data_IF_392287835609
#
_entry.id   IF_392287835609
#
_cell.length_a   1.000
_cell.length_b   1.000
_cell.length_c   1.000
_cell.angle_alpha   90.00
_cell.angle_beta   90.00
_cell.angle_gamma   90.00
#
_symmetry.space_group_name_H-M   'P 1'
#
loop_
_entity.id
_entity.type
_entity.pdbx_description
1 polymer ?
#
# COMPACT_ATOMS: atom_id res chain seq x y z
N UNK A 1 -17.46 16.99 2.07
CA UNK A 1 -17.83 17.13 1.00
C UNK A 1 -17.56 15.36 0.47
N UNK A 2 -18.25 14.64 -0.62
CA UNK A 2 -17.64 13.64 -1.17
C UNK A 2 -17.57 14.13 -2.46
N UNK A 3 -16.30 13.43 -2.96
CA UNK A 3 -15.54 14.02 -3.89
C UNK A 3 -15.51 12.69 -5.24
N UNK A 4 -15.33 11.58 -4.45
CA UNK A 4 -15.53 10.08 -5.25
C UNK A 4 -16.03 9.20 -4.82
N UNK A 5 -16.86 8.40 -5.71
CA UNK A 5 -17.89 7.22 -4.98
C UNK A 5 -18.30 6.41 -6.00
N UNK A 6 -17.21 5.05 -6.19
CA UNK A 6 -16.84 3.83 -6.83
C UNK A 6 -17.71 3.00 -6.30
N UNK A 7 -19.23 2.99 -7.50
CA UNK A 7 -20.00 1.92 -7.15
C UNK A 7 -19.63 0.33 -7.72
N UNK A 8 -20.02 -0.65 -7.12
CA UNK A 8 -19.72 -1.84 -6.92
C UNK A 8 -19.71 -2.87 -5.75
N UNK A 9 -19.75 -3.83 -6.30
CA UNK A 9 -19.48 -5.14 -4.97
C UNK A 9 -18.44 -5.44 -4.74
N UNK A 10 -17.21 -5.08 -5.70
CA UNK A 10 -15.38 -5.54 -5.11
C UNK A 10 -14.56 -4.07 -5.61
N UNK A 11 -13.69 -4.61 -4.46
CA UNK A 11 -12.82 -3.26 -4.35
C UNK A 11 -12.24 -3.32 -5.63
N UNK A 12 -11.25 -1.62 -5.96
CA UNK A 12 -11.03 -1.46 -7.10
C UNK A 12 -9.39 -2.76 -7.06
N UNK A 13 -9.15 -2.84 -5.82
CA UNK A 13 -7.72 -2.91 -5.46
C UNK A 13 -6.53 -2.08 -5.71
N UNK A 14 -5.60 -2.24 -6.70
CA UNK A 14 -4.42 -1.58 -7.34
C UNK A 14 -4.97 -0.49 -8.45
N UNK A 15 -5.93 -0.87 -8.91
CA UNK A 15 -6.60 0.04 -10.32
C UNK A 15 -7.95 1.25 -9.62
N UNK A 16 -7.43 1.28 -7.85
CA UNK A 16 -7.78 2.64 -7.28
C UNK A 16 -7.44 3.45 -8.39
N UNK A 17 -6.16 3.66 -8.71
CA UNK A 17 -5.45 4.62 -8.75
C UNK A 17 -5.85 5.61 -10.62
N UNK A 18 -6.20 4.36 -11.50
CA UNK A 18 -7.17 4.75 -12.29
C UNK A 18 -8.67 5.76 -11.91
N UNK A 19 -9.39 5.82 -10.77
CA UNK A 19 -10.30 6.40 -10.56
C UNK A 19 -9.88 7.64 -9.85
N UNK A 20 -8.58 8.02 -9.24
CA UNK A 20 -7.95 9.01 -8.61
C UNK A 20 -7.19 9.99 -8.74
N UNK A 21 -7.02 9.49 -10.78
CA UNK A 21 -6.19 10.28 -11.59
C UNK A 21 -7.37 11.57 -11.44
N UNK A 22 -8.34 11.68 -11.94
CA UNK A 22 -9.10 13.35 -11.75
C UNK A 22 -8.75 14.20 -10.38
N UNK A 23 -8.91 13.54 -9.35
CA UNK A 23 -8.53 13.89 -8.22
C UNK A 23 -7.20 14.44 -8.44
N UNK A 24 -6.27 14.18 -8.29
CA UNK A 24 -4.48 14.39 -8.56
C UNK A 24 -4.62 15.33 -9.31
N UNK A 25 -5.38 15.54 -10.72
CA UNK A 25 -5.40 16.52 -11.94
C UNK A 25 -5.62 17.83 -11.25
N UNK A 26 -7.21 17.51 -10.74
CA UNK A 26 -7.59 18.60 -9.60
C UNK A 26 -6.79 19.43 -8.38
N UNK A 27 -5.91 18.81 -7.95
CA UNK A 27 -5.01 19.03 -6.42
C UNK A 27 -3.91 19.52 -7.40
N UNK A 28 -2.85 19.17 -8.54
CA UNK A 28 -2.34 19.32 -8.94
C UNK A 28 -2.51 21.37 -9.75
N UNK A 29 -3.91 21.32 -10.37
CA UNK A 29 -4.19 22.40 -10.57
C UNK A 29 -4.55 23.26 -9.46
N UNK A 30 -4.85 22.78 -8.38
CA UNK A 30 -4.97 23.90 -7.05
C UNK A 30 -4.05 24.31 -6.61
N UNK A 31 -2.79 23.40 -6.03
CA UNK A 31 -1.34 24.10 -5.94
C UNK A 31 -0.73 24.69 -7.43
N UNK A 32 -0.84 24.39 -8.54
CA UNK A 32 -0.01 25.47 -9.17
C UNK A 32 -0.59 26.80 -9.88
N UNK A 33 -2.17 26.96 -10.48
CA UNK A 33 -2.33 27.97 -10.44
C UNK A 33 -3.12 28.61 -9.52
N UNK A 34 -3.83 28.03 -8.88
CA UNK A 34 -5.08 28.26 -8.05
C UNK A 34 -6.47 28.15 -8.54
N UNK A 35 -8.07 28.28 -8.00
CA UNK A 35 -9.06 28.79 -8.55
C UNK A 35 -9.37 29.48 -7.91
N UNK A 36 -10.31 30.93 -8.76
CA UNK A 36 -10.82 32.28 -8.90
C UNK A 36 -11.99 31.40 -7.90
N UNK A 37 -12.29 32.11 -6.60
CA UNK A 37 -13.72 32.28 -5.59
C UNK A 37 -14.20 33.42 -5.51
N UNK A 38 -15.23 33.24 -5.50
CA UNK A 38 -16.38 34.18 -4.86
C UNK A 38 -16.57 34.10 -3.17
N UNK A 39 -15.88 34.88 -2.60
CA UNK A 39 -16.44 34.72 -1.15
C UNK A 39 -17.46 35.93 -0.97
N UNK A 40 -18.83 34.97 -0.58
CA UNK A 40 -19.87 35.22 -0.38
C UNK A 40 -19.94 36.23 1.43
N UNK A 41 -19.43 36.11 1.79
CA UNK A 41 -19.08 36.95 2.96
C UNK A 41 -18.53 38.01 3.18
N UNK A 42 -16.98 38.26 2.43
CA UNK A 42 -16.39 39.53 2.25
C UNK A 42 -16.85 40.12 1.00
N UNK A 43 -17.69 39.43 0.30
CA UNK A 43 -17.85 40.00 -1.57
C UNK A 43 -16.84 40.03 -2.10
N UNK A 44 -15.41 39.09 -1.93
CA UNK A 44 -14.61 39.58 -2.90
C UNK A 44 -14.03 38.25 -3.49
N UNK A 45 -13.11 38.14 -4.83
CA UNK A 45 -12.94 37.16 -5.19
C UNK A 45 -11.77 36.88 -4.74
N UNK A 46 -10.88 35.64 -4.59
CA UNK A 46 -9.78 35.60 -4.05
C UNK A 46 -8.98 33.71 -4.79
N UNK A 47 -8.07 33.66 -5.00
CA UNK A 47 -7.15 32.93 -5.35
C UNK A 47 -7.30 31.45 -4.49
N UNK A 48 -8.28 30.78 -4.76
CA UNK A 48 -8.03 29.24 -3.85
C UNK A 48 -7.48 28.61 -4.24
N UNK A 49 -6.17 28.04 -3.16
CA UNK A 49 -5.02 27.31 -3.65
C UNK A 49 -4.85 25.94 -2.42
N UNK A 50 -5.05 24.75 -2.54
CA UNK A 50 -5.19 23.54 -1.53
C UNK A 50 -3.83 22.83 -2.06
N UNK A 51 -3.73 21.84 -0.99
CA UNK A 51 -2.83 20.88 -0.72
C UNK A 51 -3.26 19.36 -0.21
N UNK A 52 -3.06 18.20 -0.39
CA UNK A 52 -3.15 17.15 0.56
C UNK A 52 -2.35 17.01 1.09
N UNK A 53 -2.61 17.36 3.06
CA UNK A 53 -1.50 17.19 3.64
C UNK A 53 -1.53 15.75 4.09
N UNK A 54 -2.63 15.19 4.31
CA UNK A 54 -2.86 13.50 5.01
C UNK A 54 -3.80 12.94 4.01
N UNK A 55 -4.20 11.31 4.48
CA UNK A 55 -5.24 10.85 4.09
C UNK A 55 -5.63 9.77 5.34
N UNK A 56 -6.35 9.34 5.51
CA UNK A 56 -6.89 8.36 6.60
C UNK A 56 -7.70 7.32 6.02
N UNK A 57 -6.91 6.15 6.47
CA UNK A 57 -7.54 5.38 5.54
C UNK A 57 -7.20 3.61 6.81
N UNK A 58 -8.66 2.66 6.20
CA UNK A 58 -7.92 1.32 7.21
C UNK A 58 -6.96 0.85 6.58
N UNK A 59 -6.16 -0.27 7.25
CA UNK A 59 -4.85 -1.17 6.76
C UNK A 59 -5.60 -1.79 5.04
N UNK A 60 -6.17 -2.22 4.80
CA UNK A 60 -6.40 -2.35 3.20
C UNK A 60 -6.54 -1.11 2.40
N UNK A 61 -7.02 -0.48 2.08
CA UNK A 61 -6.97 0.86 1.61
C UNK A 61 -5.54 1.41 2.17
N UNK A 62 -4.71 1.31 2.74
CA UNK A 62 -3.98 1.98 3.25
C UNK A 62 -2.73 1.54 2.01
N UNK A 63 -2.57 -0.06 2.22
CA UNK A 63 -1.42 -0.80 1.12
C UNK A 63 -2.08 -0.31 -0.46
N UNK A 64 -3.24 -0.05 -0.88
CA UNK A 64 -3.84 0.28 -2.19
C UNK A 64 -3.13 1.69 -2.74
N UNK A 65 -3.29 2.58 -1.64
CA UNK A 65 -2.98 3.99 -1.97
C UNK A 65 -1.69 4.37 -2.01
N UNK A 66 -0.69 3.60 -0.84
CA UNK A 66 0.57 3.98 -0.71
C UNK A 66 1.34 2.87 -1.76
N UNK A 67 0.74 1.96 -2.20
CA UNK A 67 1.86 0.71 -2.80
C UNK A 67 2.45 -0.02 -1.95
N UNK A 68 2.67 0.20 -0.76
CA UNK A 68 3.03 -1.24 0.36
C UNK A 68 2.63 -2.14 0.56
N UNK A 69 3.62 -3.31 0.86
CA UNK A 69 2.84 -4.53 1.24
C UNK A 69 2.36 -4.35 2.64
N UNK A 70 1.08 -4.95 2.73
CA UNK A 70 0.57 -4.96 3.82
C UNK A 70 -0.26 -6.39 4.19
N UNK A 71 0.57 -7.20 3.93
CA UNK A 71 0.63 -8.69 4.37
C UNK A 71 2.50 -8.95 4.04
N UNK A 72 2.53 -10.32 5.22
CA UNK A 72 3.40 -10.66 4.48
C UNK A 72 4.89 -10.18 5.84
N UNK A 73 5.84 -10.28 5.31
CA UNK A 73 7.08 -10.20 6.35
C UNK A 73 7.51 -8.85 6.66
N UNK A 74 7.53 -7.79 6.08
CA UNK A 74 7.41 -6.58 5.65
C UNK A 74 6.45 -5.78 5.71
N UNK A 75 5.45 -5.92 6.36
CA UNK A 75 3.56 -5.41 6.08
C UNK A 75 3.87 -3.75 7.49
N UNK A 76 4.86 -3.68 7.85
CA UNK A 76 4.68 -2.52 8.43
C UNK A 76 5.30 -1.21 7.90
N UNK A 77 4.06 -0.12 7.59
CA UNK A 77 4.40 0.99 6.80
C UNK A 77 5.44 1.78 7.94
N UNK A 78 5.45 2.12 9.02
CA UNK A 78 5.99 2.65 9.58
C UNK A 78 7.44 1.96 9.88
N UNK A 79 7.93 0.49 10.05
CA UNK A 79 9.01 0.10 9.91
C UNK A 79 9.94 -0.21 8.70
N UNK A 80 8.76 -0.74 7.61
CA UNK A 80 9.41 -0.77 6.20
C UNK A 80 10.48 -1.77 6.15
N UNK A 81 11.67 -1.97 6.06
CA UNK A 81 12.82 -2.95 5.79
C UNK A 81 13.33 -3.17 6.91
N UNK A 82 12.81 -1.94 8.15
CA UNK A 82 13.50 -2.10 9.45
C UNK A 82 12.10 -3.19 10.24
N UNK A 83 11.22 -3.92 9.92
CA UNK A 83 10.17 -4.68 10.37
C UNK A 83 10.57 -5.99 11.05
N UNK A 84 10.53 -6.34 12.09
CA UNK A 84 10.78 -7.19 13.22
C UNK A 84 9.42 -8.41 13.15
N UNK A 85 9.39 -9.29 12.18
CA UNK A 85 8.58 -10.07 12.26
C UNK A 85 9.30 -11.59 12.27
N UNK A 86 8.31 -12.32 12.82
CA UNK A 86 7.99 -13.72 13.33
C UNK A 86 7.29 -14.75 12.44
N UNK A 87 7.96 -15.60 11.97
CA UNK A 87 7.00 -16.80 11.46
C UNK A 87 6.20 -17.90 12.11
N UNK A 88 4.63 -18.16 12.40
CA UNK A 88 4.58 -18.65 13.17
C UNK A 88 4.26 -20.05 12.21
N UNK A 89 4.89 -20.95 12.29
CA UNK A 89 4.40 -22.42 11.22
C UNK A 89 2.77 -22.64 11.51
N UNK A 90 2.44 -23.15 12.81
CA UNK A 90 1.31 -23.32 12.80
C UNK A 90 -0.03 -22.76 11.96
N UNK A 91 0.13 -21.21 12.75
CA UNK A 91 -0.93 -20.55 12.26
C UNK A 91 -0.55 -20.15 10.82
N UNK A 92 0.58 -19.79 10.09
CA UNK A 92 0.91 -19.55 8.97
C UNK A 92 0.54 -18.73 8.69
N UNK A 93 1.45 -17.52 9.56
CA UNK A 93 1.14 -15.93 9.15
C UNK A 93 2.48 -15.44 10.25
N UNK A 94 3.02 -14.30 9.47
CA UNK A 94 3.70 -13.45 10.36
C UNK A 94 2.92 -12.98 11.40
N UNK A 95 4.02 -12.35 12.47
CA UNK A 95 3.51 -12.01 13.66
C UNK A 95 4.81 -10.60 13.51
N UNK A 96 4.22 -9.66 13.80
CA UNK A 96 5.55 -8.52 14.17
C UNK A 96 5.53 -8.10 15.86
N UNK A 97 6.92 -8.13 16.17
CA UNK A 97 7.59 -8.42 17.18
C UNK A 97 8.69 -7.50 17.95
N UNK A 98 8.99 -6.91 18.63
CA UNK A 98 9.93 -6.09 19.14
C UNK A 98 9.12 -4.58 19.36
N UNK A 99 7.81 -4.28 19.81
CA UNK A 99 6.93 -3.13 19.72
C UNK A 99 7.50 -2.24 20.76
N UNK A 100 8.02 -2.82 21.93
CA UNK A 100 8.62 -2.30 23.46
C UNK A 100 9.71 -1.23 22.48
N UNK A 101 10.31 -1.98 21.48
CA UNK A 101 11.39 -0.65 20.24
C UNK A 101 10.76 0.92 20.53
N UNK A 102 9.44 0.68 20.59
CA UNK A 102 8.50 2.34 20.60
C UNK A 102 8.11 3.03 21.69
N UNK A 103 8.70 2.69 23.24
CA UNK A 103 8.61 2.97 23.80
C UNK A 103 9.75 3.88 24.28
N UNK A 104 9.50 5.19 25.17
CA UNK A 104 10.67 5.54 25.76
C UNK A 104 11.91 4.69 26.23
N UNK A 105 12.73 4.96 26.01
CA UNK A 105 14.55 4.17 26.47
C UNK A 105 14.09 3.72 28.16
N UNK A 106 13.95 4.46 28.92
CA UNK A 106 13.81 4.53 30.51
C UNK A 106 12.23 3.64 30.86
N UNK A 107 11.48 2.82 29.93
CA UNK A 107 9.94 2.67 30.11
C UNK A 107 10.12 1.21 30.99
N UNK A 108 9.53 1.00 32.31
CA UNK A 108 9.49 -0.01 32.67
C UNK A 108 9.63 -1.44 31.79
N UNK A 109 8.46 -1.47 30.51
CA UNK A 109 8.30 -2.32 30.08
C UNK A 109 9.37 -3.03 29.20
N UNK A 110 10.29 -1.65 28.81
CA UNK A 110 11.79 -2.32 28.01
C UNK A 110 12.06 -3.40 29.04
N UNK A 111 12.11 -3.07 29.94
CA UNK A 111 13.30 -4.55 30.99
C UNK A 111 12.36 -5.36 31.76
N UNK A 112 10.52 -4.86 31.96
CA UNK A 112 10.30 -6.63 32.37
C UNK A 112 10.51 -7.71 31.41
N UNK A 113 11.47 -8.83 31.83
CA UNK A 113 11.45 -9.80 30.66
C UNK A 113 10.35 -10.64 30.71
N UNK A 114 9.74 -11.21 32.13
CA UNK A 114 8.06 -12.56 32.67
C UNK A 114 7.13 -12.09 31.50
N UNK A 115 6.93 -10.51 31.13
CA UNK A 115 5.65 -10.10 30.20
C UNK A 115 6.02 -10.72 28.89
N UNK A 116 6.69 -10.51 28.55
CA UNK A 116 7.09 -10.75 27.48
C UNK A 116 8.30 -11.94 26.74
N UNK A 117 9.09 -11.71 25.59
CA UNK A 117 9.25 -13.25 25.04
C UNK A 117 11.04 -13.21 25.90
N UNK A 118 11.02 -12.81 27.48
CA UNK A 118 12.11 -13.22 28.06
C UNK A 118 13.23 -12.47 28.13
N UNK A 119 13.70 -11.37 26.81
CA UNK A 119 14.23 -10.84 27.30
C UNK A 119 13.87 -8.80 27.90
N UNK A 120 15.59 -8.41 27.66
CA UNK A 120 15.33 -6.67 27.39
C UNK A 120 15.14 -6.16 26.24
N UNK A 121 14.57 -5.19 25.95
CA UNK A 121 14.25 -4.45 24.75
C UNK A 121 15.09 -3.28 24.57
N UNK A 122 16.29 -3.58 24.40
CA UNK A 122 17.38 -2.42 23.84
C UNK A 122 17.85 -1.69 22.31
N UNK A 123 16.71 -2.69 21.95
CA UNK A 123 17.11 -1.70 20.29
C UNK A 123 16.03 -0.37 20.23
N UNK A 124 16.21 0.87 19.57
CA UNK A 124 15.89 1.97 19.71
C UNK A 124 14.86 2.01 18.27
N UNK A 125 13.55 2.60 18.54
CA UNK A 125 12.57 2.83 17.35
C UNK A 125 13.59 3.02 15.90
N UNK A 126 12.72 2.22 14.98
CA UNK A 126 13.42 2.70 13.79
C UNK A 126 13.22 4.42 13.44
N UNK A 127 14.39 4.50 12.72
CA UNK A 127 14.43 5.98 11.31
C UNK A 127 12.74 5.59 10.90
N UNK A 128 11.87 6.49 10.84
CA UNK A 128 10.95 6.64 9.66
C UNK A 128 11.58 6.78 8.66
N UNK A 129 10.87 6.31 7.60
CA UNK A 129 11.68 6.91 6.23
C UNK A 129 10.95 8.10 4.96
N UNK A 130 11.88 8.59 5.42
CA UNK A 130 12.07 10.32 4.67
C UNK A 130 11.34 10.01 3.10
N UNK A 131 10.04 10.77 2.61
CA UNK A 131 10.07 11.11 1.35
C UNK A 131 10.78 11.17 0.39
N UNK A 132 12.06 11.72 0.70
CA UNK A 132 12.98 11.98 -0.35
C UNK A 132 13.59 10.12 -0.87
N UNK A 133 13.61 9.63 0.64
CA UNK A 133 14.40 7.93 0.41
C UNK A 133 12.97 7.16 -0.14
N UNK A 134 11.97 7.60 0.05
CA UNK A 134 11.05 7.03 -1.07
C UNK A 134 10.74 7.29 -1.75
N UNK A 135 11.09 8.64 -2.81
CA UNK A 135 10.73 9.03 -3.87
C UNK A 135 12.39 8.38 -4.51
N UNK A 136 13.84 8.00 -4.11
CA UNK A 136 14.56 7.38 -4.50
C UNK A 136 14.33 6.31 -4.78
N UNK A 137 13.86 5.34 -4.00
CA UNK A 137 13.20 4.22 -4.45
C UNK A 137 12.27 3.42 -5.21
N UNK A 138 11.42 4.94 -5.59
CA UNK A 138 10.67 4.43 -6.41
C UNK A 138 9.89 4.90 -7.64
N UNK A 139 11.11 6.13 -7.79
CA UNK A 139 11.01 7.42 -9.04
C UNK A 139 11.35 6.28 -10.29
N UNK A 140 12.03 5.41 -10.51
CA UNK A 140 11.72 4.26 -11.75
C UNK A 140 11.36 3.12 -11.67
N UNK A 141 10.24 2.97 -10.60
CA UNK A 141 9.48 1.77 -10.72
C UNK A 141 8.02 1.92 -11.66
N UNK A 142 8.03 1.37 -12.42
CA UNK A 142 6.95 0.90 -13.20
C UNK A 142 5.87 0.03 -13.13
N UNK A 143 4.65 0.86 -12.66
CA UNK A 143 3.16 0.13 -12.37
C UNK A 143 2.92 -0.67 -13.48
N UNK A 144 2.21 -2.12 -12.84
CA UNK A 144 1.59 -3.15 -13.55
C UNK A 144 0.27 -2.74 -13.21
N UNK A 145 -0.70 -2.16 -14.42
CA UNK A 145 -2.12 -1.87 -14.21
C UNK A 145 -2.94 -3.32 -14.64
N UNK A 146 -4.21 -2.99 -13.89
CA UNK A 146 -5.19 -4.10 -14.53
C UNK A 146 -4.65 -5.79 -13.57
N UNK A 147 -5.61 -6.71 -13.72
CA UNK A 147 -5.42 -8.17 -13.46
C UNK A 147 -5.45 -8.80 -15.01
N UNK A 148 -3.72 -9.20 -15.22
CA UNK A 148 -3.79 -10.04 -16.39
C UNK A 148 -4.34 -11.08 -16.02
N UNK A 149 -5.49 -11.61 -16.59
CA UNK A 149 -6.36 -12.69 -16.57
C UNK A 149 -5.37 -13.64 -17.66
N UNK A 150 -4.87 -14.49 -17.20
CA UNK A 150 -3.84 -15.40 -18.11
C UNK A 150 -4.74 -16.83 -18.12
N UNK A 151 -6.42 -16.58 -17.71
CA UNK A 151 -7.20 -17.55 -18.54
C UNK A 151 -7.63 -16.96 -19.44
N UNK A 152 -7.62 -15.61 -20.17
CA UNK A 152 -8.17 -15.02 -21.34
C UNK A 152 -6.68 -15.72 -22.56
N UNK A 153 -5.73 -15.83 -22.24
CA UNK A 153 -4.77 -15.83 -22.77
C UNK A 153 -4.92 -17.65 -23.57
N UNK A 154 -5.31 -18.15 -22.32
CA UNK A 154 -4.77 -20.27 -22.61
C UNK A 154 -6.36 -20.13 -23.51
N UNK A 155 -6.96 -19.50 -23.36
CA UNK A 155 -8.81 -19.66 -24.55
C UNK A 155 -8.68 -19.10 -25.62
N UNK A 156 -7.57 -18.19 -25.88
CA UNK A 156 -7.59 -17.95 -27.37
C UNK A 156 -6.51 -18.67 -28.40
N UNK A 157 -5.83 -19.38 -27.10
CA UNK A 157 -4.50 -19.93 -28.03
C UNK A 157 -5.39 -21.52 -28.55
N UNK A 158 -6.45 -22.33 -28.14
CA UNK A 158 -7.30 -22.92 -28.18
C UNK A 158 -8.09 -23.03 -28.81
N UNK A 159 -8.78 -21.88 -29.42
CA UNK A 159 -10.16 -21.91 -30.44
C UNK A 159 -9.35 -22.01 -32.15
N UNK A 160 -7.93 -22.54 -32.22
CA UNK A 160 -7.65 -22.85 -33.78
C UNK A 160 -8.03 -23.97 -34.13
N UNK A 161 -9.19 -24.11 -34.78
CA UNK A 161 -9.72 -25.83 -35.69
C UNK A 161 -9.79 -26.77 -34.86
N UNK A 162 -11.09 -27.08 -34.93
CA UNK A 162 -12.26 -28.50 -34.64
C UNK A 162 -13.27 -28.36 -34.60
N UNK A 163 -13.90 -29.25 -35.42
CA UNK A 163 -15.32 -29.68 -35.62
C UNK A 163 -15.53 -30.38 -34.96
N UNK A 164 -16.74 -30.00 -34.31
CA UNK A 164 -18.09 -31.07 -33.61
C UNK A 164 -17.46 -31.50 -32.20
N UNK A 165 -18.54 -31.80 -31.02
CA UNK A 165 -18.73 -32.07 -30.15
C UNK A 165 -18.24 -31.45 -28.75
N UNK A 166 -19.45 -31.50 -28.04
CA UNK A 166 -20.10 -31.07 -26.96
C UNK A 166 -19.47 -31.43 -25.96
N UNK A 167 -18.99 -32.07 -25.35
CA UNK A 167 -17.56 -32.15 -24.14
C UNK A 167 -18.12 -31.01 -22.87
N UNK A 168 -18.53 -31.71 -22.01
CA UNK A 168 -19.06 -30.86 -20.94
C UNK A 168 -17.70 -31.23 -20.15
N UNK A 169 -17.24 -29.94 -19.85
CA UNK A 169 -15.71 -29.98 -19.06
C UNK A 169 -16.22 -29.44 -17.55
N UNK A 170 -15.95 -31.01 -16.88
CA UNK A 170 -16.27 -30.26 -15.36
C UNK A 170 -14.98 -29.76 -15.29
N UNK A 171 -15.17 -28.68 -14.48
CA UNK A 171 -14.25 -27.68 -13.60
C UNK A 171 -13.41 -28.35 -12.66
N UNK A 172 -12.27 -29.13 -13.40
CA UNK A 172 -11.62 -29.46 -11.96
C UNK A 172 -11.01 -28.41 -11.31
N UNK A 173 -11.56 -27.67 -10.47
CA UNK A 173 -10.71 -26.59 -9.26
C UNK A 173 -9.35 -27.41 -8.94
N UNK A 174 -8.52 -26.81 -9.60
CA UNK A 174 -6.82 -26.80 -9.35
C UNK A 174 -6.67 -26.94 -7.69
N UNK A 175 -6.34 -28.59 -6.95
CA UNK A 175 -5.98 -29.05 -6.11
C UNK A 175 -4.63 -27.78 -5.67
N UNK A 176 -4.99 -26.60 -4.72
CA UNK A 176 -4.07 -25.70 -4.26
C UNK A 176 -2.70 -26.91 -3.86
N UNK A 177 -1.77 -26.79 -4.86
CA UNK A 177 -0.64 -27.21 -4.37
C UNK A 177 -0.40 -26.77 -3.05
N UNK A 178 0.46 -27.66 -2.23
CA UNK A 178 0.98 -27.13 -0.85
C UNK A 178 2.39 -26.76 -1.24
N UNK A 179 2.53 -25.35 -1.03
CA UNK A 179 3.52 -24.66 -1.57
C UNK A 179 4.18 -24.50 0.15
N UNK A 180 5.29 -25.88 0.24
CA UNK A 180 5.72 -25.57 0.66
C UNK A 180 6.79 -24.43 0.89
N UNK A 181 6.88 -23.10 1.60
CA UNK A 181 7.75 -21.74 1.68
C UNK A 181 8.44 -22.42 2.59
N UNK A 182 9.69 -22.81 1.05
CA UNK A 182 11.18 -22.49 1.80
C UNK A 182 11.74 -21.32 2.42
N UNK A 183 12.76 -21.63 3.59
CA UNK A 183 12.66 -20.39 4.06
C UNK A 183 13.88 -19.08 2.98
N UNK A 184 14.18 -19.88 1.60
CA UNK A 184 14.66 -19.29 0.28
C UNK A 184 14.08 -18.10 0.18
N UNK A 185 12.41 -17.68 0.16
CA UNK A 185 11.58 -17.12 -0.32
C UNK A 185 11.17 -15.89 0.51
N UNK A 186 12.05 -15.64 1.77
CA UNK A 186 11.10 -15.10 3.02
C UNK A 186 12.59 -13.65 2.81
N UNK A 187 13.36 -13.91 2.25
CA UNK A 187 14.75 -12.73 1.87
C UNK A 187 14.50 -11.95 0.98
N UNK A 188 13.42 -12.49 0.02
CA UNK A 188 13.05 -11.52 -1.08
C UNK A 188 12.09 -10.77 -0.99
N UNK A 189 11.65 -10.23 0.01
CA UNK A 189 10.23 -10.00 -0.14
C UNK A 189 10.32 -7.96 -0.38
N UNK A 190 9.56 -7.92 -1.33
CA UNK A 190 9.65 -6.18 -2.32
C UNK A 190 8.91 -5.50 -1.03
N UNK A 191 9.47 -4.36 -0.57
CA UNK A 191 8.73 -3.52 -0.21
C UNK A 191 7.06 -3.01 -0.62
N UNK A 192 7.34 -2.75 -1.60
CA UNK A 192 6.68 -2.08 -2.75
C UNK A 192 5.94 -3.00 -3.80
N UNK A 193 4.52 -2.82 -3.84
CA UNK A 193 3.69 -3.30 -4.81
C UNK A 193 3.62 -2.21 -6.01
N UNK A 194 3.62 -1.19 -5.70
CA UNK A 194 3.28 -0.11 -6.70
C UNK A 194 4.10 1.25 -6.10
N UNK A 195 4.33 2.01 -7.22
CA UNK A 195 4.40 3.28 -7.32
C UNK A 195 3.42 4.06 -7.14
N UNK A 196 2.52 5.03 -5.42
CA UNK A 196 1.45 5.45 -5.66
C UNK A 196 1.19 6.37 -6.50
N UNK A 197 -0.11 6.43 -6.81
CA UNK A 197 -0.47 7.97 -7.72
C UNK A 197 0.13 9.15 -6.99
N UNK A 198 -0.07 9.33 -5.69
CA UNK A 198 -0.06 10.41 -4.96
C UNK A 198 1.32 11.19 -5.37
N UNK A 199 2.24 10.37 -5.58
CA UNK A 199 3.64 10.89 -6.62
C UNK A 199 3.74 11.90 -7.26
N UNK A 200 2.70 11.76 -8.13
CA UNK A 200 2.34 13.37 -9.01
C UNK A 200 2.27 14.25 -8.67
N UNK A 201 1.90 14.51 -7.08
CA UNK A 201 1.78 15.67 -6.45
C UNK A 201 3.10 16.11 -6.52
N UNK A 202 2.76 17.87 -6.79
CA UNK A 202 4.66 18.58 -6.81
C UNK A 202 4.81 18.57 -5.50
N UNK A 203 4.22 18.54 -4.57
CA UNK A 203 4.68 18.84 -3.09
C UNK A 203 4.84 18.17 -2.53
N UNK A 204 4.74 16.74 -2.32
CA UNK A 204 4.79 15.83 -1.85
C UNK A 204 6.30 15.37 -1.10
N UNK A 205 7.47 15.94 -2.30
CA UNK A 205 9.18 15.78 -1.80
C UNK A 205 9.14 16.59 -0.92
N UNK A 206 8.18 17.63 -0.53
CA UNK A 206 8.63 19.02 0.64
C UNK A 206 7.85 18.22 1.73
N UNK A 207 6.55 17.38 1.70
CA UNK A 207 5.74 17.13 3.11
C UNK A 207 6.11 15.74 3.06
N UNK A 208 7.71 16.12 3.69
CA UNK A 208 8.58 14.91 3.93
C UNK A 208 7.84 13.88 4.84
N UNK A 209 6.78 13.44 5.47
CA UNK A 209 6.76 12.80 6.93
C UNK A 209 5.21 12.40 7.10
N UNK A 210 4.03 13.35 6.95
CA UNK A 210 3.23 12.67 6.89
C UNK A 210 2.33 12.11 5.41
N UNK A 211 2.14 11.71 4.86
CA UNK A 211 1.36 11.17 3.92
C UNK A 211 1.26 9.68 4.24
N UNK A 212 2.46 9.30 4.59
CA UNK A 212 2.10 7.55 4.74
C UNK A 212 2.04 7.45 6.68
N UNK A 213 2.30 8.05 7.29
CA UNK A 213 2.21 8.34 8.78
C UNK A 213 0.95 8.50 9.73
N UNK A 214 -0.18 8.82 9.23
CA UNK A 214 -1.36 8.85 9.71
C UNK A 214 -2.00 7.34 10.39
N UNK A 215 -1.98 7.18 11.63
CA UNK A 215 -2.07 5.93 12.47
C UNK A 215 -2.87 6.85 13.90
#
# INVERSE_FOLDING_TARGET
MLTLLIPGSKQPGNDIDIYLQPLIEDLQELWNNGVSVFDSFDKEVFNLRAILMWTINDFPAYGNLSGCYTKGRLACPLCVDNTRAMWLPFSRKFVFIRHRRFLSPSHPFRTKKCWFDGKVEKESKPRIMTGRRMYEQLKDFVNDWGKVNMDIFENEVMKGHGRGGKKVVKKVRPKRKRVEVRDVDMEKQQLWKKRSLFFYLPYWQVITTYLIASF
#
